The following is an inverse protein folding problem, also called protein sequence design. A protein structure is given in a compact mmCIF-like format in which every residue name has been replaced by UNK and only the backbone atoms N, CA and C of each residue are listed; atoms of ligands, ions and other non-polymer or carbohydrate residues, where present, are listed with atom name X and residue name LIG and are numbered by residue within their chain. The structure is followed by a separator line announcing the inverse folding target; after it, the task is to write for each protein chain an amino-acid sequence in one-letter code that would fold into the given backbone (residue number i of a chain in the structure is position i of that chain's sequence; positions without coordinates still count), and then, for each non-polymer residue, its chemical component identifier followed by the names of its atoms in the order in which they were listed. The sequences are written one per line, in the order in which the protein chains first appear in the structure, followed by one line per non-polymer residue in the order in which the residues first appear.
data_IF_428166576385
#
_entry.id   IF_428166576385
#
_cell.length_a   1.000
_cell.length_b   1.000
_cell.length_c   1.000
_cell.angle_alpha   90.00
_cell.angle_beta   90.00
_cell.angle_gamma   90.00
#
_symmetry.space_group_name_H-M   'P 1'
#
loop_
_entity.id
_entity.type
_entity.pdbx_description
1 polymer ?
#
# COMPACT_ATOMS: atom_id res chain seq x y z
N UNK A 1 -40.53 20.74 -17.37
CA UNK A 1 -40.44 19.92 -17.00
C UNK A 1 -38.46 19.96 -16.19
N UNK A 2 -38.68 20.54 -15.10
CA UNK A 2 -36.97 20.89 -14.42
C UNK A 2 -36.68 19.36 -13.64
N UNK A 3 -36.00 17.74 -13.61
CA UNK A 3 -35.42 17.23 -13.42
C UNK A 3 -34.45 17.46 -11.71
N UNK A 4 -35.10 18.06 -10.76
CA UNK A 4 -34.22 18.27 -9.14
C UNK A 4 -33.23 16.59 -8.96
N UNK A 5 -32.23 17.06 -9.43
CA UNK A 5 -31.20 15.98 -8.86
C UNK A 5 -30.65 16.62 -7.29
N UNK A 6 -31.14 15.39 -6.55
CA UNK A 6 -31.21 15.74 -4.92
C UNK A 6 -29.86 14.56 -4.87
N UNK A 7 -28.42 15.24 -4.54
CA UNK A 7 -27.62 14.80 -4.05
C UNK A 7 -27.81 14.49 -2.39
N UNK A 8 -28.02 12.83 -2.33
CA UNK A 8 -27.87 12.58 -0.98
C UNK A 8 -26.72 12.79 0.07
N UNK A 9 -26.30 14.04 0.87
CA UNK A 9 -25.87 14.94 1.64
C UNK A 9 -25.53 13.01 2.86
N UNK A 10 -24.50 12.62 2.78
CA UNK A 10 -24.59 11.80 3.73
C UNK A 10 -24.97 12.84 5.70
N UNK A 11 -25.64 12.49 6.03
CA UNK A 11 -26.07 12.93 6.91
C UNK A 11 -25.17 12.73 8.14
N UNK A 12 -24.17 13.81 8.42
CA UNK A 12 -23.31 14.18 9.42
C UNK A 12 -23.60 13.71 10.60
N UNK A 13 -23.62 12.85 11.43
CA UNK A 13 -24.32 12.69 12.95
C UNK A 13 -23.91 13.57 13.92
N UNK A 14 -25.18 13.99 14.62
CA UNK A 14 -25.08 15.36 15.34
C UNK A 14 -24.07 15.09 16.46
N UNK A 15 -23.03 13.97 16.78
CA UNK A 15 -22.32 13.65 17.89
C UNK A 15 -21.20 14.25 16.80
N UNK A 16 -21.00 14.07 15.63
CA UNK A 16 -19.63 14.64 14.77
C UNK A 16 -19.37 15.76 14.96
N UNK A 17 -20.26 16.35 14.98
CA UNK A 17 -21.18 18.13 15.04
C UNK A 17 -20.37 18.55 16.38
N UNK A 18 -20.81 18.00 17.53
CA UNK A 18 -20.60 18.46 18.60
C UNK A 18 -19.04 18.26 18.91
N UNK A 19 -18.18 16.96 18.33
CA UNK A 19 -16.99 16.80 18.59
C UNK A 19 -16.20 17.40 17.95
N UNK A 20 -16.53 17.96 16.63
CA UNK A 20 -15.73 19.54 15.68
C UNK A 20 -15.71 21.07 16.53
N UNK A 21 -16.78 21.01 16.93
CA UNK A 21 -17.07 21.89 18.29
C UNK A 21 -16.23 22.21 19.79
N UNK A 22 -15.89 20.78 19.95
CA UNK A 22 -15.53 20.73 21.43
C UNK A 22 -13.82 21.00 20.75
N UNK A 23 -13.45 20.68 19.65
CA UNK A 23 -12.04 20.15 19.24
C UNK A 23 -11.39 21.48 18.87
N UNK A 24 -12.41 22.47 18.21
CA UNK A 24 -11.86 24.19 17.79
C UNK A 24 -11.98 25.02 19.28
N UNK A 25 -13.26 24.55 20.04
CA UNK A 25 -13.15 25.69 21.30
C UNK A 25 -11.48 24.84 22.13
N UNK A 26 -10.94 23.92 22.15
CA UNK A 26 -10.13 23.59 22.75
C UNK A 26 -8.34 24.00 22.16
N UNK A 27 -8.63 24.03 20.79
CA UNK A 27 -7.52 24.48 20.06
C UNK A 27 -6.57 25.71 20.96
N UNK A 28 -5.31 25.62 20.85
CA UNK A 28 -4.44 26.52 21.72
C UNK A 28 -4.49 27.74 20.60
N UNK A 29 -4.49 29.01 21.55
CA UNK A 29 -4.95 30.10 21.01
C UNK A 29 -4.01 30.64 20.90
N UNK A 30 -2.89 30.69 21.34
CA UNK A 30 -1.23 31.10 21.28
C UNK A 30 -0.78 30.70 20.09
N UNK A 31 -1.23 29.68 19.39
CA UNK A 31 -0.09 29.57 18.79
C UNK A 31 0.09 30.36 17.24
N UNK A 32 1.29 30.84 17.12
CA UNK A 32 2.16 31.94 16.12
C UNK A 32 0.86 31.35 14.79
N UNK A 33 0.97 32.67 13.91
CA UNK A 33 0.28 33.11 12.81
C UNK A 33 1.32 32.12 11.56
N UNK A 34 2.35 32.05 11.45
CA UNK A 34 3.10 31.64 10.01
C UNK A 34 3.39 29.81 10.82
N UNK A 35 2.87 29.67 11.53
CA UNK A 35 2.63 28.18 11.93
C UNK A 35 1.13 27.57 11.66
N UNK A 36 0.49 28.44 12.04
CA UNK A 36 -1.27 27.85 12.09
C UNK A 36 -1.20 28.33 10.07
N UNK A 37 -0.79 29.39 9.48
CA UNK A 37 -0.52 29.77 8.28
C UNK A 37 -0.12 28.15 6.96
N UNK A 38 0.99 27.63 7.68
CA UNK A 38 1.56 26.76 6.99
C UNK A 38 0.24 25.01 7.72
N UNK A 39 -0.19 25.03 8.71
CA UNK A 39 -0.87 23.75 8.83
C UNK A 39 -2.34 24.60 7.79
N UNK A 40 -2.92 25.15 7.49
CA UNK A 40 -4.00 25.81 6.52
C UNK A 40 -3.67 25.18 4.81
N UNK A 41 -2.23 25.91 4.90
CA UNK A 41 -1.96 25.13 3.21
C UNK A 41 -1.47 24.09 3.25
N UNK A 42 -0.94 23.20 4.32
CA UNK A 42 -0.83 21.52 4.10
C UNK A 42 -2.08 20.88 5.15
N UNK A 43 -3.25 20.85 4.35
CA UNK A 43 -4.41 20.34 5.16
C UNK A 43 -4.34 18.86 5.68
N UNK A 44 -3.03 18.16 4.63
CA UNK A 44 -2.95 16.02 4.55
C UNK A 44 -2.28 15.98 5.64
N UNK A 45 -0.98 16.76 5.79
CA UNK A 45 0.01 17.18 6.87
C UNK A 45 -1.01 16.90 8.24
N UNK A 46 -2.21 18.56 8.39
CA UNK A 46 -2.97 18.39 9.61
C UNK A 46 -3.82 17.62 10.10
N UNK A 47 -4.41 16.75 9.24
CA UNK A 47 -5.28 15.52 9.28
C UNK A 47 -4.64 14.35 9.49
N UNK A 48 -3.17 14.16 9.30
CA UNK A 48 -2.58 13.17 9.56
C UNK A 48 -1.83 13.39 11.11
N UNK A 49 -1.89 14.75 11.55
CA UNK A 49 -1.36 14.68 12.58
C UNK A 49 -2.63 14.82 14.10
N UNK A 50 -3.74 15.40 13.65
CA UNK A 50 -5.14 15.48 14.13
C UNK A 50 -5.48 13.42 14.20
N UNK A 51 -5.24 12.89 13.33
CA UNK A 51 -5.31 11.67 13.36
C UNK A 51 -4.87 10.64 14.52
N UNK A 52 -3.81 11.06 14.88
CA UNK A 52 -2.74 10.21 15.40
C UNK A 52 -2.94 11.04 17.00
N UNK A 53 -2.97 12.22 17.03
CA UNK A 53 -3.56 12.95 18.26
C UNK A 53 -4.88 12.61 19.10
N UNK A 54 -5.91 12.36 18.17
CA UNK A 54 -7.93 12.00 18.46
C UNK A 54 -7.53 9.98 18.90
N UNK A 55 -6.32 9.39 18.68
CA UNK A 55 -6.60 7.99 19.17
C UNK A 55 -6.07 7.91 20.41
N UNK A 56 -7.13 7.06 20.95
CA UNK A 56 -6.21 6.92 22.49
C UNK A 56 -4.98 6.09 22.46
N UNK A 57 -4.57 6.71 23.55
CA UNK A 57 -2.53 6.71 23.97
C UNK A 57 -2.36 4.63 24.01
N UNK A 58 -3.04 4.12 24.35
CA UNK A 58 -3.30 2.61 24.07
C UNK A 58 -3.00 1.97 23.03
N UNK A 59 -4.18 2.47 21.89
CA UNK A 59 -3.74 2.31 20.51
C UNK A 59 -2.86 2.99 20.04
N UNK A 60 -2.61 4.19 20.31
CA UNK A 60 -1.35 5.17 19.24
C UNK A 60 -0.11 4.28 20.09
N UNK A 61 -0.02 3.76 21.00
CA UNK A 61 1.02 3.18 21.07
C UNK A 61 1.65 1.38 20.27
N UNK A 62 0.33 0.57 20.27
CA UNK A 62 -0.21 -0.35 19.23
C UNK A 62 0.19 0.07 17.79
N UNK A 63 -0.36 1.51 17.42
CA UNK A 63 0.14 1.95 16.25
C UNK A 63 1.32 1.96 16.05
N UNK A 64 2.31 3.17 16.87
CA UNK A 64 3.63 2.90 16.70
C UNK A 64 4.47 1.97 16.51
N UNK A 65 3.89 0.93 16.76
CA UNK A 65 4.74 -0.61 16.89
C UNK A 65 4.35 -1.38 15.93
N UNK A 66 3.78 -1.01 15.08
CA UNK A 66 3.15 -1.31 13.56
C UNK A 66 4.44 -1.58 12.67
N UNK A 67 4.77 -2.54 12.02
CA UNK A 67 5.66 -2.40 11.23
C UNK A 67 5.14 -1.97 9.87
N UNK A 68 3.75 -2.19 9.54
CA UNK A 68 3.32 -1.92 8.38
C UNK A 68 2.17 -0.57 8.72
N UNK A 69 2.36 0.36 8.09
CA UNK A 69 0.91 1.77 8.07
C UNK A 69 -0.23 1.53 6.97
N UNK A 70 -1.13 1.37 7.02
CA UNK A 70 -2.26 0.99 5.61
C UNK A 70 -2.33 2.76 5.42
N UNK A 71 -2.13 2.49 3.81
CA UNK A 71 -2.10 3.96 3.55
C UNK A 71 -3.16 3.76 2.23
N UNK A 72 -3.56 3.24 1.14
CA UNK A 72 -4.82 2.81 0.91
C UNK A 72 -6.10 2.95 1.79
N UNK A 73 -6.40 3.26 2.49
CA UNK A 73 -7.36 3.29 3.85
C UNK A 73 -8.62 2.68 3.27
N UNK A 74 -9.75 3.69 2.91
CA UNK A 74 -10.84 3.71 1.82
C UNK A 74 -11.01 3.63 0.80
N UNK A 75 -9.82 3.30 0.22
CA UNK A 75 -9.64 3.33 -1.64
C UNK A 75 -10.12 2.59 -1.59
N UNK A 76 -10.67 1.90 -2.94
CA UNK A 76 -10.65 0.70 -3.22
C UNK A 76 -10.19 0.37 -4.76
N UNK A 77 -8.60 0.04 -4.02
CA UNK A 77 -8.32 -0.79 -5.27
C UNK A 77 -8.36 -2.22 -5.93
N UNK A 78 -9.08 -2.69 -7.30
CA UNK A 78 -9.43 -3.68 -7.73
C UNK A 78 -8.22 -3.57 -8.90
N UNK A 79 -8.28 -5.08 -9.04
CA UNK A 79 -7.43 -5.78 -9.84
C UNK A 79 -8.41 -6.52 -10.48
N UNK A 80 -8.31 -6.59 -11.60
CA UNK A 80 -9.59 -7.43 -12.56
C UNK A 80 -8.99 -8.67 -12.50
N UNK A 81 -9.70 -9.13 -13.29
CA UNK A 81 -9.83 -10.60 -13.03
C UNK A 81 -8.72 -11.35 -14.01
N UNK A 82 -7.97 -12.17 -13.92
CA UNK A 82 -6.98 -12.81 -14.85
C UNK A 82 -7.05 -14.72 -14.73
N UNK A 83 -6.66 -15.16 -16.34
CA UNK A 83 -6.38 -16.08 -16.59
C UNK A 83 -5.41 -16.73 -15.62
N UNK A 84 -4.74 -16.52 -14.99
CA UNK A 84 -2.99 -16.72 -14.58
C UNK A 84 -2.13 -17.25 -15.49
N UNK A 85 -2.16 -17.05 -17.10
CA UNK A 85 -1.93 -17.45 -17.82
C UNK A 85 -0.26 -16.28 -17.91
N UNK A 86 -0.34 -15.25 -17.72
CA UNK A 86 0.99 -14.15 -17.54
C UNK A 86 1.59 -14.30 -16.28
N UNK A 87 3.38 -14.26 -16.35
CA UNK A 87 4.23 -14.67 -15.80
C UNK A 87 4.93 -13.24 -15.57
N UNK A 88 5.78 -12.72 -14.99
CA UNK A 88 6.46 -11.31 -14.49
C UNK A 88 7.53 -11.48 -15.13
N UNK A 89 8.27 -12.83 -15.59
CA UNK A 89 9.52 -13.18 -16.08
C UNK A 89 9.87 -12.75 -17.58
N UNK A 90 8.40 -12.79 -18.01
CA UNK A 90 8.25 -12.32 -19.22
C UNK A 90 7.32 -11.21 -19.82
N UNK A 91 6.99 -10.08 -18.85
CA UNK A 91 6.14 -9.44 -18.82
C UNK A 91 6.88 -7.44 -19.23
N UNK A 92 7.24 -8.03 -20.09
CA UNK A 92 8.57 -6.97 -21.07
C UNK A 92 7.42 -5.44 -21.23
N UNK A 93 6.12 -6.27 -21.47
CA UNK A 93 5.05 -4.82 -21.45
C UNK A 93 5.32 -3.69 -20.33
N UNK A 94 4.97 -4.44 -19.18
CA UNK A 94 5.12 -3.61 -18.57
C UNK A 94 7.05 -2.72 -16.97
N UNK A 95 7.86 -4.47 -17.46
CA UNK A 95 8.78 -3.88 -16.78
C UNK A 95 9.61 -3.79 -18.44
N UNK A 96 9.49 -2.77 -18.37
CA UNK A 96 10.30 -2.21 -20.00
C UNK A 96 11.89 -1.87 -19.17
N UNK A 97 12.07 -1.12 -18.02
CA UNK A 97 13.53 -1.25 -17.57
C UNK A 97 14.02 -2.12 -17.10
N UNK A 98 13.67 -3.28 -16.88
CA UNK A 98 14.69 -4.47 -16.93
C UNK A 98 13.47 -5.66 -15.91
N UNK A 99 13.80 -7.09 -15.75
CA UNK A 99 13.52 -8.10 -15.03
C UNK A 99 14.37 -9.21 -15.02
N UNK A 100 14.48 -9.21 -13.31
CA UNK A 100 15.87 -9.92 -12.66
C UNK A 100 15.42 -11.32 -13.25
N UNK A 101 16.93 -11.92 -14.27
CA UNK A 101 16.78 -13.62 -14.20
C UNK A 101 16.69 -14.26 -13.22
N UNK A 102 16.60 -14.00 -12.13
CA UNK A 102 16.67 -14.49 -10.74
C UNK A 102 14.96 -15.40 -10.56
N UNK A 103 14.03 -14.74 -11.44
CA UNK A 103 12.66 -15.02 -11.47
C UNK A 103 13.06 -16.94 -12.45
N UNK A 104 13.65 -16.97 -13.12
CA UNK A 104 13.91 -18.04 -13.83
C UNK A 104 15.16 -19.16 -12.56
N UNK A 105 16.62 -17.95 -12.44
CA UNK A 105 16.94 -19.25 -11.75
C UNK A 105 16.57 -19.89 -10.28
N UNK A 106 15.60 -18.84 -9.56
CA UNK A 106 14.98 -19.77 -8.59
C UNK A 106 13.77 -19.96 -8.99
N UNK A 107 13.40 -20.61 -10.38
CA UNK A 107 12.21 -21.29 -10.55
C UNK A 107 10.51 -20.70 -10.03
N UNK A 108 10.72 -19.34 -9.70
CA UNK A 108 9.98 -18.26 -9.61
C UNK A 108 8.69 -17.66 -10.71
N UNK A 109 9.01 -18.61 -11.80
CA UNK A 109 8.60 -18.47 -12.98
C UNK A 109 7.30 -19.30 -13.56
N UNK A 110 6.30 -19.70 -12.95
CA UNK A 110 5.48 -20.76 -12.85
C UNK A 110 3.88 -19.55 -12.79
N UNK A 111 3.44 -19.83 -13.98
CA UNK A 111 2.08 -19.71 -14.27
C UNK A 111 1.13 -20.07 -13.20
N UNK A 112 0.44 -18.79 -12.76
CA UNK A 112 -0.88 -19.26 -11.72
C UNK A 112 -1.81 -19.76 -12.09
N UNK A 113 -3.04 -19.83 -11.18
CA UNK A 113 -3.91 -19.87 -11.54
C UNK A 113 -5.14 -18.57 -11.77
N UNK A 114 -6.02 -19.14 -12.80
CA UNK A 114 -7.16 -18.11 -13.09
C UNK A 114 -7.94 -17.54 -11.78
N UNK A 115 -7.84 -16.23 -11.51
CA UNK A 115 -8.26 -15.79 -10.14
C UNK A 115 -9.58 -14.52 -10.65
N UNK A 116 -10.52 -13.99 -10.24
CA UNK A 116 -11.26 -13.38 -10.21
C UNK A 116 -11.06 -11.78 -10.13
N UNK A 117 -11.98 -11.13 -10.21
CA UNK A 117 -11.32 -10.00 -9.37
C UNK A 117 -11.12 -9.18 -8.22
N UNK A 118 -10.01 -8.87 -7.93
CA UNK A 118 -9.58 -8.98 -6.87
C UNK A 118 -9.50 -7.48 -5.79
N UNK A 119 -10.19 -7.20 -4.84
CA UNK A 119 -9.73 -5.64 -3.97
C UNK A 119 -7.85 -6.15 -3.68
N UNK A 120 -7.27 -4.84 -3.37
CA UNK A 120 -6.43 -4.80 -2.87
C UNK A 120 -5.77 -3.91 -1.73
N UNK A 121 -5.37 -4.00 -1.02
CA UNK A 121 -4.49 -2.94 0.06
C UNK A 121 -2.84 -2.63 0.21
N UNK A 122 -2.80 -1.51 0.19
CA UNK A 122 -1.32 -0.98 0.23
C UNK A 122 -1.06 -0.51 1.57
N UNK A 123 -0.07 -0.92 1.99
CA UNK A 123 0.87 -0.21 3.40
C UNK A 123 2.01 0.09 2.82
N UNK A 124 2.57 0.76 4.07
CA UNK A 124 3.53 1.79 3.91
C UNK A 124 4.29 1.36 5.66
N UNK A 125 5.93 0.70 5.03
CA UNK A 125 6.70 0.40 6.18
C UNK A 125 6.77 1.46 6.99
N UNK A 126 6.19 1.43 8.58
CA UNK A 126 7.21 1.91 9.64
C UNK A 126 7.68 1.75 10.37
N UNK A 127 8.54 0.78 10.24
CA UNK A 127 9.84 -0.08 11.21
C UNK A 127 10.46 -0.61 10.15
N UNK A 128 11.99 -0.63 10.06
CA UNK A 128 12.81 -2.03 10.31
C UNK A 128 12.17 -3.31 10.10
N UNK A 129 12.30 -4.18 8.95
CA UNK A 129 11.54 -5.61 8.98
C UNK A 129 12.00 -6.55 7.95
N UNK A 130 12.21 -7.74 8.10
CA UNK A 130 12.90 -8.54 7.05
C UNK A 130 11.28 -8.87 6.41
N UNK A 131 10.85 -9.66 4.83
CA UNK A 131 10.04 -10.54 4.44
C UNK A 131 9.06 -10.90 5.17
N UNK A 132 9.69 -11.93 5.82
CA UNK A 132 8.39 -12.41 6.69
C UNK A 132 8.12 -12.12 7.91
N UNK A 133 8.75 -10.28 8.81
CA UNK A 133 8.01 -9.87 9.30
C UNK A 133 6.62 -9.42 8.82
N UNK A 134 7.25 -8.48 7.83
CA UNK A 134 6.09 -7.43 7.03
C UNK A 134 4.93 -8.41 7.09
N UNK A 135 5.23 -9.47 6.00
CA UNK A 135 3.86 -9.84 5.85
C UNK A 135 3.24 -11.02 6.84
N UNK A 136 4.02 -11.83 8.33
CA UNK A 136 3.83 -11.91 8.94
C UNK A 136 3.03 -11.31 9.84
N UNK A 137 3.04 -10.15 10.13
CA UNK A 137 2.32 -8.72 10.94
C UNK A 137 0.72 -8.29 10.33
N UNK A 138 0.39 -8.92 9.51
CA UNK A 138 -0.76 -8.70 8.27
C UNK A 138 -1.30 -9.97 8.18
N UNK A 139 -0.89 -11.37 8.31
CA UNK A 139 -1.19 -12.63 8.51
C UNK A 139 -0.53 -13.50 8.29
N UNK A 140 -1.28 -14.74 9.68
CA UNK A 140 -0.38 -15.62 9.73
C UNK A 140 -0.22 -16.75 8.65
N UNK A 141 -1.72 -16.52 8.39
CA UNK A 141 -1.64 -17.53 7.01
C UNK A 141 -0.78 -17.36 5.12
N UNK A 142 0.02 -17.42 5.27
CA UNK A 142 0.88 -16.73 3.97
C UNK A 142 -0.02 -16.67 2.75
N UNK A 143 -0.44 -18.09 2.61
CA UNK A 143 -1.46 -17.92 1.32
C UNK A 143 -2.60 -16.57 1.03
N UNK A 144 -3.04 -16.64 2.08
CA UNK A 144 -4.24 -15.06 2.25
C UNK A 144 -3.76 -13.99 1.53
N UNK A 145 -2.20 -13.69 1.82
CA UNK A 145 -1.74 -12.85 1.39
C UNK A 145 -1.02 -12.54 -0.16
N UNK A 146 -0.58 -13.85 -0.86
CA UNK A 146 0.00 -14.26 -2.17
C UNK A 146 -1.14 -13.69 -3.42
N UNK A 147 -0.98 -12.84 -4.30
CA UNK A 147 -1.32 -12.94 -5.32
C UNK A 147 -0.43 -14.09 -6.48
N UNK A 148 -1.45 -13.80 -7.46
CA UNK A 148 -1.10 -14.65 -8.70
C UNK A 148 0.38 -13.59 -9.92
N UNK A 149 1.02 -14.02 -10.43
CA UNK A 149 1.59 -13.13 -11.12
C UNK A 149 0.96 -12.37 -12.14
N UNK A 150 -0.28 -12.98 -12.58
CA UNK A 150 -0.75 -12.00 -13.40
C UNK A 150 -1.58 -10.91 -13.04
N UNK A 151 -1.84 -11.36 -11.54
CA UNK A 151 -2.38 -10.36 -10.61
C UNK A 151 -1.33 -9.17 -10.29
N UNK A 152 -0.53 -9.46 -10.19
CA UNK A 152 0.83 -8.17 -9.60
C UNK A 152 1.03 -7.39 -11.10
N UNK A 153 1.39 -8.26 -12.68
CA UNK A 153 1.05 -7.51 -13.36
C UNK A 153 0.33 -6.83 -13.90
N UNK A 154 -1.13 -7.40 -13.50
CA UNK A 154 -2.99 -5.96 -13.81
C UNK A 154 -2.59 -5.12 -12.68
N UNK A 155 -1.95 -5.24 -11.03
CA UNK A 155 -1.72 -4.12 -10.35
C UNK A 155 -1.00 -3.13 -10.79
N UNK A 156 0.39 -3.42 -11.75
CA UNK A 156 1.12 -2.12 -11.86
C UNK A 156 0.33 -1.27 -12.97
N UNK A 157 -0.16 -1.87 -13.95
CA UNK A 157 -0.77 -1.40 -14.87
C UNK A 157 -1.35 -0.60 -14.49
N UNK A 158 -2.57 -0.57 -13.49
CA UNK A 158 -4.13 0.25 -13.45
C UNK A 158 -3.53 0.67 -11.67
N UNK A 159 -2.65 0.53 -11.18
CA UNK A 159 -2.28 1.68 -10.09
C UNK A 159 -1.22 2.09 -9.79
N UNK A 160 -0.69 2.37 -11.14
CA UNK A 160 1.03 2.81 -10.58
C UNK A 160 0.76 3.93 -10.15
N UNK A 161 0.22 4.43 -9.53
CA UNK A 161 0.72 5.76 -8.52
C UNK A 161 0.65 5.56 -6.92
N UNK A 162 0.53 4.03 -6.89
CA UNK A 162 0.35 3.41 -5.89
C UNK A 162 1.71 3.16 -5.51
N UNK A 163 2.54 2.89 -6.59
CA UNK A 163 3.97 2.14 -6.50
C UNK A 163 5.01 3.14 -5.79
N UNK A 164 5.61 2.87 -5.25
CA UNK A 164 6.97 3.72 -4.47
C UNK A 164 7.28 4.43 -5.37
N UNK A 165 7.77 5.52 -5.65
CA UNK A 165 8.36 5.97 -6.31
C UNK A 165 10.36 6.36 -5.83
N UNK A 166 10.53 6.70 -6.65
CA UNK A 166 12.42 7.59 -6.62
C UNK A 166 12.93 6.04 -6.20
N UNK A 167 12.88 5.01 -7.37
CA UNK A 167 13.61 3.36 -7.35
C UNK A 167 13.48 3.05 -5.87
N UNK A 168 12.54 3.39 -4.98
CA UNK A 168 12.04 2.08 -3.73
C UNK A 168 11.02 1.21 -4.54
N UNK A 169 10.91 0.37 -3.65
CA UNK A 169 10.45 -0.86 -4.36
C UNK A 169 8.91 -0.81 -3.51
N UNK A 170 8.75 -1.36 -4.06
CA UNK A 170 6.70 -2.20 -3.95
C UNK A 170 6.94 -3.75 -4.13
N UNK A 171 6.46 -4.43 -2.51
CA UNK A 171 6.88 -5.16 -2.51
C UNK A 171 5.34 -6.28 -2.40
N UNK A 172 5.41 -7.60 -3.20
CA UNK A 172 3.82 -8.48 -3.49
C UNK A 172 4.61 -9.96 -3.35
N UNK A 173 3.65 -10.20 -1.95
CA UNK A 173 4.08 -11.85 -1.88
C UNK A 173 2.89 -12.86 -3.13
N UNK A 174 3.87 -14.06 -3.24
CA UNK A 174 3.26 -14.64 -4.26
C UNK A 174 3.82 -15.60 -4.19
N UNK A 175 3.41 -17.23 -4.46
CA UNK A 175 3.70 -18.76 -4.69
C UNK A 175 3.73 -19.30 -5.77
N UNK A 176 4.95 -19.80 -6.14
CA UNK A 176 5.44 -20.61 -7.44
C UNK A 176 6.05 -21.84 -6.96
N UNK A 177 6.09 -22.77 -7.39
CA UNK A 177 6.23 -24.77 -7.00
C UNK A 177 6.60 -24.54 -5.86
N UNK A 178 5.02 -24.15 -5.05
CA UNK A 178 5.01 -24.52 -3.93
C UNK A 178 5.65 -23.57 -2.70
N UNK A 179 6.42 -22.54 -3.08
CA UNK A 179 7.48 -21.83 -2.40
C UNK A 179 6.55 -20.14 -2.54
N UNK A 180 6.69 -19.58 -1.15
CA UNK A 180 6.75 -18.18 -0.61
C UNK A 180 8.03 -17.19 -1.45
N UNK A 181 7.51 -16.50 -2.63
CA UNK A 181 8.50 -15.40 -3.19
C UNK A 181 7.89 -13.99 -2.77
N UNK A 182 8.43 -13.14 -2.88
CA UNK A 182 8.00 -11.71 -3.05
C UNK A 182 9.37 -10.70 -3.92
N UNK A 183 7.88 -10.47 -5.18
CA UNK A 183 7.85 -9.63 -6.13
C UNK A 183 8.41 -8.05 -6.09
N UNK A 184 9.68 -7.82 -5.87
CA UNK A 184 10.12 -6.46 -5.79
C UNK A 184 9.99 -5.40 -6.90
N UNK A 185 9.00 -4.46 -7.06
CA UNK A 185 8.95 -3.99 -7.81
C UNK A 185 9.27 -1.92 -7.67
N UNK A 186 10.02 -1.66 -8.67
CA UNK A 186 10.39 -0.21 -8.95
C UNK A 186 10.23 0.59 -10.01
N UNK A 187 9.78 1.86 -9.82
CA UNK A 187 10.01 2.64 -10.80
C UNK A 187 11.59 3.72 -11.35
N UNK A 188 12.01 3.26 -12.21
CA UNK A 188 12.86 4.10 -12.22
C UNK A 188 13.27 5.38 -12.38
N UNK A 189 14.01 6.66 -12.42
CA UNK A 189 14.32 7.38 -12.59
C UNK A 189 14.30 7.39 -14.35
N UNK A 190 13.12 7.92 -14.97
CA UNK A 190 12.50 7.95 -15.96
C UNK A 190 11.36 7.09 -16.85
N UNK A 191 10.94 6.39 -15.56
CA UNK A 191 9.23 6.06 -15.52
C UNK A 191 9.40 4.99 -15.76
N UNK A 192 10.08 4.09 -16.27
CA UNK A 192 10.11 2.87 -16.43
C UNK A 192 10.37 1.82 -15.40
N UNK A 193 9.53 0.89 -15.11
CA UNK A 193 9.60 -0.11 -14.53
C UNK A 193 10.28 -1.49 -14.34
N UNK A 194 10.53 -1.34 -13.64
CA UNK A 194 11.93 -3.04 -13.27
C UNK A 194 10.96 -3.92 -11.80
N UNK A 195 11.24 -5.14 -12.08
CA UNK A 195 10.96 -5.91 -11.16
C UNK A 195 11.91 -7.06 -10.67
N UNK A 196 12.26 -6.91 -10.19
CA UNK A 196 13.06 -8.52 -9.44
C UNK A 196 12.74 -9.24 -8.27
N UNK A 197 12.59 -10.32 -7.78
CA UNK A 197 12.04 -10.91 -6.91
C UNK A 197 13.31 -11.68 -5.91
N UNK A 198 12.78 -12.55 -4.77
CA UNK A 198 13.77 -12.77 -3.75
C UNK A 198 12.83 -13.95 -3.13
N UNK A 199 13.14 -14.82 -2.31
CA UNK A 199 12.54 -15.31 -1.36
C UNK A 199 12.13 -15.20 -0.08
N UNK A 200 11.15 -15.53 0.25
CA UNK A 200 10.22 -15.06 1.36
C UNK A 200 11.26 -15.16 2.58
N UNK A 201 12.16 -15.86 2.89
CA UNK A 201 12.60 -15.95 3.70
C UNK A 201 13.94 -15.70 3.39
N UNK A 202 14.53 -14.60 2.70
CA UNK A 202 15.39 -14.14 2.49
C UNK A 202 15.73 -12.50 3.80
N UNK A 203 17.01 -13.03 4.55
CA UNK A 203 16.84 -12.40 6.03
C UNK A 203 17.47 -10.91 6.05
N UNK A 204 17.44 -9.97 4.78
CA UNK A 204 17.86 -9.03 4.71
C UNK A 204 16.78 -7.93 5.97
N UNK A 205 17.48 -7.33 6.22
CA UNK A 205 16.54 -5.96 6.59
C UNK A 205 15.77 -5.11 6.03
N UNK A 206 14.83 -4.38 5.47
CA UNK A 206 15.01 -3.06 4.81
C UNK A 206 14.68 -1.95 5.71
N UNK A 207 15.05 -0.87 5.56
CA UNK A 207 14.82 -0.04 6.15
C UNK A 207 13.81 0.88 6.04
N UNK A 208 12.80 1.50 7.13
CA UNK A 208 12.11 2.12 6.98
C UNK A 208 11.98 3.57 6.85
N UNK A 209 13.26 4.15 6.99
CA UNK A 209 13.84 5.38 5.96
C UNK A 209 12.90 5.42 4.53
N UNK A 210 13.34 4.47 3.93
CA UNK A 210 13.19 4.12 2.69
C UNK A 210 11.40 4.50 2.19
N UNK A 211 10.57 4.04 3.21
CA UNK A 211 9.19 4.06 2.94
C UNK A 211 8.58 3.20 2.02
N UNK A 212 9.55 1.65 1.88
CA UNK A 212 9.00 0.82 0.96
C UNK A 212 7.12 0.49 1.14
N UNK A 213 6.66 0.02 0.37
CA UNK A 213 5.06 -0.39 0.37
C UNK A 213 5.21 -1.82 -0.15
N UNK A 214 3.70 -1.94 0.66
CA UNK A 214 3.95 -4.16 0.64
C UNK A 214 2.24 -3.99 0.25
N UNK A 215 1.66 -4.37 -1.09
CA UNK A 215 0.55 -4.64 -1.33
C UNK A 215 0.17 -6.05 -0.96
N UNK A 216 -1.19 -6.29 -0.51
CA UNK A 216 -1.54 -7.79 -0.36
C UNK A 216 -3.13 -7.67 -0.89
N UNK A 217 -3.74 -8.71 -0.62
CA UNK A 217 -5.76 -8.60 -1.47
C UNK A 217 -6.73 -7.77 -0.17
#
# INVERSE_FOLDING_TARGET
MSKNRGTASQQVSGWYVEFQAAVIRALPRDIDQDVADGWRENGETLAENLREMLIPAVERKELQNKILKLISGGKKLVIDAADGTEILAKANDVFAAGINSDFVAYGADEPGLATPETSAKVYEMAKDATFAQMFGSLESDLDKLCFTQAQIKGFMKKHRNWLRANNYATFFLFKSRNQFFVACADARLGGGLRVSVDRVDYSCVWDAGYRYRVVVP
#
